data_IF_571716421620
#
_entry.id   IF_571716421620
#
_cell.length_a   1.000
_cell.length_b   1.000
_cell.length_c   1.000
_cell.angle_alpha   90.00
_cell.angle_beta   90.00
_cell.angle_gamma   90.00
#
_symmetry.space_group_name_H-M   'P 1'
#
loop_
_entity.id
_entity.type
_entity.pdbx_description
1 polymer ?
#
# COMPACT_ATOMS: atom_id res chain seq x y z
N UNK A 1 -4.70 11.94 17.76
CA UNK A 1 -4.07 13.27 17.12
C UNK A 1 -2.62 13.32 17.32
N UNK A 2 -2.58 13.34 15.69
CA UNK A 2 -1.17 13.65 16.02
C UNK A 2 -0.86 15.10 15.27
N UNK A 3 0.10 15.31 16.49
CA UNK A 3 0.97 17.02 15.74
C UNK A 3 1.89 16.92 14.91
N UNK A 4 2.56 17.66 14.51
CA UNK A 4 3.62 17.81 13.74
C UNK A 4 4.46 18.70 14.22
N UNK A 5 5.49 17.92 15.32
CA UNK A 5 6.24 19.12 16.43
C UNK A 5 7.73 19.69 15.10
N UNK A 6 7.62 20.93 14.95
CA UNK A 6 9.36 21.97 14.47
C UNK A 6 9.76 21.44 15.04
N UNK A 7 11.19 21.05 15.25
CA UNK A 7 11.87 21.12 16.25
C UNK A 7 12.94 21.41 15.06
N UNK A 8 13.63 22.72 15.33
CA UNK A 8 15.20 22.37 14.45
C UNK A 8 15.34 22.40 13.13
N UNK A 9 14.09 22.70 12.37
CA UNK A 9 13.70 22.72 10.98
C UNK A 9 13.48 21.56 10.49
N UNK A 10 13.49 20.54 10.91
CA UNK A 10 13.19 18.23 10.84
C UNK A 10 11.82 17.82 11.02
N UNK A 11 10.67 18.40 10.49
CA UNK A 11 9.16 17.71 10.14
C UNK A 11 9.40 16.07 11.52
N UNK A 12 9.46 16.27 12.36
CA UNK A 12 9.55 15.14 13.26
C UNK A 12 7.71 14.42 13.42
N UNK A 13 7.63 13.07 13.09
CA UNK A 13 6.29 12.21 13.06
C UNK A 13 5.89 12.06 14.27
N UNK A 14 4.88 12.49 14.78
CA UNK A 14 4.95 11.85 16.16
C UNK A 14 3.74 10.99 16.01
N UNK A 15 4.01 9.59 17.23
CA UNK A 15 3.40 8.44 17.11
C UNK A 15 2.57 8.47 16.42
N UNK A 16 1.26 8.15 16.18
CA UNK A 16 -0.09 7.29 16.14
C UNK A 16 -0.48 7.59 14.57
N UNK A 17 0.27 8.35 13.75
CA UNK A 17 -0.11 8.37 11.87
C UNK A 17 0.18 7.03 11.36
N UNK A 18 1.05 6.34 11.73
CA UNK A 18 1.41 5.08 11.00
C UNK A 18 0.53 3.76 11.59
N UNK A 19 0.18 3.24 11.20
CA UNK A 19 -0.52 1.41 11.85
C UNK A 19 0.82 0.47 11.30
N UNK A 20 0.75 -0.16 12.58
CA UNK A 20 1.43 -1.54 12.31
C UNK A 20 0.48 -2.72 12.44
N UNK A 21 0.64 -3.61 11.15
CA UNK A 21 -0.16 -4.70 11.10
C UNK A 21 0.76 -5.83 11.37
N UNK A 22 -0.01 -7.27 11.44
CA UNK A 22 0.72 -8.70 11.83
C UNK A 22 -0.15 -9.26 10.68
N UNK A 23 0.73 -9.61 9.55
CA UNK A 23 0.33 -10.76 8.92
C UNK A 23 1.15 -12.22 8.90
N UNK A 24 -0.11 -13.26 8.84
CA UNK A 24 0.03 -14.24 9.14
C UNK A 24 -0.65 -15.19 7.53
N UNK A 25 0.38 -15.45 6.89
CA UNK A 25 0.13 -15.32 5.30
C UNK A 25 -0.23 -17.40 5.48
N UNK A 26 0.20 -17.71 6.25
CA UNK A 26 0.14 -19.22 6.71
C UNK A 26 -0.52 -19.43 8.37
N UNK A 27 -1.74 -19.80 8.41
CA UNK A 27 -1.78 -19.29 9.80
C UNK A 27 -1.64 -21.04 11.07
N UNK A 28 -0.45 -21.93 10.45
CA UNK A 28 -0.72 -22.91 10.51
C UNK A 28 0.89 -23.12 11.06
N UNK A 29 1.76 -21.75 10.47
CA UNK A 29 3.11 -21.82 10.28
C UNK A 29 3.27 -20.15 10.92
N UNK A 30 3.31 -20.05 12.67
CA UNK A 30 3.74 -18.97 13.15
C UNK A 30 5.38 -17.98 12.23
N UNK A 31 6.44 -18.75 12.06
CA UNK A 31 7.40 -19.20 11.33
C UNK A 31 7.24 -17.77 9.83
N UNK A 32 6.32 -18.13 9.05
CA UNK A 32 6.00 -16.71 8.43
C UNK A 32 5.60 -15.53 8.72
N UNK A 33 5.09 -15.39 10.28
CA UNK A 33 4.80 -14.08 10.35
C UNK A 33 5.40 -12.83 9.92
N UNK A 34 5.07 -11.83 9.33
CA UNK A 34 5.69 -10.87 9.15
C UNK A 34 5.07 -9.60 9.70
N UNK A 35 5.52 -8.20 9.92
CA UNK A 35 4.80 -7.11 10.32
C UNK A 35 4.54 -6.17 8.95
N UNK A 36 3.64 -5.69 8.81
CA UNK A 36 3.12 -4.58 7.41
C UNK A 36 3.31 -3.12 8.07
N UNK A 37 3.86 -2.06 8.56
CA UNK A 37 3.50 -1.08 8.74
C UNK A 37 2.73 0.05 7.14
N UNK A 38 1.95 0.69 7.86
CA UNK A 38 1.77 1.75 6.20
C UNK A 38 1.38 2.94 7.36
N UNK A 39 1.54 3.69 5.87
CA UNK A 39 1.02 5.70 6.62
C UNK A 39 0.53 6.19 5.30
N UNK A 40 -0.54 7.06 5.68
CA UNK A 40 -1.12 7.91 4.56
C UNK A 40 -0.66 8.90 4.92
N UNK A 41 -0.54 9.97 3.44
CA UNK A 41 -0.08 11.05 3.27
C UNK A 41 -1.14 12.04 2.34
N UNK A 42 -1.47 12.99 2.64
CA UNK A 42 -1.91 14.09 1.51
C UNK A 42 -1.15 15.02 0.83
N UNK A 43 -1.44 15.93 0.02
CA UNK A 43 -0.85 17.23 -0.05
C UNK A 43 0.90 16.77 -0.70
N UNK A 44 1.22 15.66 -0.92
CA UNK A 44 2.22 15.77 -1.33
C UNK A 44 2.80 16.32 -2.48
N UNK A 45 3.98 16.94 -2.54
CA UNK A 45 4.42 18.03 -3.70
C UNK A 45 5.75 17.71 -4.34
N UNK A 46 6.47 16.73 -3.78
CA UNK A 46 7.39 16.10 -4.40
C UNK A 46 7.39 14.59 -5.06
N UNK A 47 6.15 14.04 -5.67
CA UNK A 47 6.23 13.05 -5.93
C UNK A 47 7.25 12.38 -6.72
N UNK A 48 7.50 13.46 -8.42
CA UNK A 48 8.73 13.18 -9.04
C UNK A 48 9.67 12.77 -8.32
N UNK A 49 10.45 13.46 -7.41
CA UNK A 49 11.72 13.24 -6.31
C UNK A 49 11.94 11.01 -5.88
N UNK A 50 9.70 11.61 -5.25
CA UNK A 50 9.53 10.23 -4.78
C UNK A 50 9.79 8.86 -5.47
N UNK A 51 9.68 9.19 -6.90
CA UNK A 51 9.93 8.30 -8.01
C UNK A 51 10.97 7.47 -8.17
N UNK A 52 11.45 8.54 -8.49
CA UNK A 52 12.96 9.03 -8.98
C UNK A 52 14.41 7.64 -7.46
N UNK A 53 13.82 8.25 -6.50
CA UNK A 53 13.97 8.03 -5.05
C UNK A 53 13.53 6.30 -4.85
N UNK A 54 12.66 5.74 -5.73
CA UNK A 54 12.70 4.30 -5.66
C UNK A 54 13.49 3.70 -6.40
N UNK A 55 13.47 3.98 -7.94
CA UNK A 55 13.72 3.71 -8.87
C UNK A 55 15.69 3.45 -9.01
N UNK A 56 16.39 4.52 -8.01
CA UNK A 56 17.32 4.34 -7.08
C UNK A 56 17.73 3.40 -5.95
N UNK A 57 16.34 3.19 -5.72
CA UNK A 57 16.38 2.18 -4.37
C UNK A 57 16.89 2.95 -3.53
N UNK A 58 16.84 4.11 -3.22
CA UNK A 58 17.33 5.02 -1.96
C UNK A 58 16.03 4.63 -0.66
N UNK A 59 14.63 4.38 -1.84
CA UNK A 59 13.47 4.81 -0.65
C UNK A 59 13.33 2.97 -1.20
N UNK A 60 13.21 2.27 0.46
CA UNK A 60 12.84 0.65 0.09
C UNK A 60 11.40 0.08 0.68
N UNK A 61 10.01 0.89 -0.34
CA UNK A 61 8.93 1.13 -0.05
C UNK A 61 7.99 0.86 -0.71
N UNK A 62 6.89 0.48 -0.35
CA UNK A 62 5.61 0.33 -1.40
C UNK A 62 5.30 1.75 -1.21
N UNK A 63 4.98 2.60 -2.71
CA UNK A 63 4.47 3.93 -2.35
C UNK A 63 3.08 3.39 -3.87
N UNK A 64 2.17 3.72 -2.95
CA UNK A 64 0.60 3.59 -3.83
C UNK A 64 0.11 4.49 -3.76
N UNK A 65 -1.09 4.10 -4.92
CA UNK A 65 -2.25 5.23 -4.89
C UNK A 65 -3.43 5.37 -3.81
N UNK A 66 -3.32 5.73 -3.41
CA UNK A 66 -4.80 5.27 -2.42
C UNK A 66 -5.96 5.50 -3.08
N UNK A 67 -6.09 6.55 -3.88
CA UNK A 67 -7.43 6.64 -4.85
C UNK A 67 -7.74 4.72 -5.55
N UNK A 68 -6.40 3.88 -5.46
CA UNK A 68 -7.21 2.83 -6.13
C UNK A 68 -7.25 1.51 -5.25
N UNK A 69 -7.08 2.30 -3.30
CA UNK A 69 -6.93 1.06 -2.55
C UNK A 69 -8.65 1.53 -1.94
N UNK A 70 -9.88 0.41 -2.13
CA UNK A 70 -10.65 1.18 -1.05
C UNK A 70 -10.85 1.11 0.37
N UNK A 71 -10.11 0.25 0.63
CA UNK A 71 -10.07 0.25 2.26
C UNK A 71 -8.60 -0.66 2.78
N UNK A 72 -8.35 -0.34 4.24
CA UNK A 72 -6.99 -0.85 4.71
C UNK A 72 -7.38 -2.26 4.24
N UNK A 73 -7.97 -2.87 4.80
CA UNK A 73 -8.73 -4.79 4.65
C UNK A 73 -8.35 -5.62 3.05
N UNK A 74 -8.49 -4.31 1.87
CA UNK A 74 -8.02 -4.87 0.59
C UNK A 74 -6.34 -4.61 0.25
N UNK A 75 -5.67 -3.54 1.14
CA UNK A 75 -4.32 -3.67 0.72
C UNK A 75 -3.40 -4.92 2.20
N UNK A 76 -4.24 -5.11 3.41
CA UNK A 76 -3.39 -6.13 4.06
C UNK A 76 -3.88 -7.61 3.50
N UNK A 77 -5.46 -7.95 2.45
CA UNK A 77 -5.60 -8.81 1.77
C UNK A 77 -4.05 -9.29 0.33
N UNK A 78 -3.72 -8.54 -0.42
CA UNK A 78 -2.74 -8.25 -1.07
C UNK A 78 -1.54 -8.27 0.04
N UNK A 79 -0.67 -7.86 1.24
CA UNK A 79 0.05 -7.61 1.69
C UNK A 79 0.32 -9.05 2.00
N UNK A 80 -0.64 -10.17 2.67
CA UNK A 80 -0.73 -11.19 2.85
C UNK A 80 -0.12 -12.23 1.52
N UNK A 81 -1.02 -12.09 0.82
CA UNK A 81 -0.55 -12.60 -0.44
C UNK A 81 0.54 -12.37 -1.00
N UNK A 82 1.36 -11.20 -1.00
CA UNK A 82 3.03 -11.16 -1.37
C UNK A 82 3.84 -11.61 -0.16
N UNK A 83 3.16 -11.53 1.14
CA UNK A 83 4.23 -12.40 2.07
C UNK A 83 4.36 -13.93 1.51
N UNK A 84 3.01 -14.49 1.66
CA UNK A 84 2.93 -15.55 1.45
C UNK A 84 4.02 -16.30 0.16
N UNK A 85 4.06 -15.60 -0.82
CA UNK A 85 4.58 -15.75 -2.22
C UNK A 85 5.70 -15.52 -2.28
N UNK A 86 6.26 -14.65 -1.37
CA UNK A 86 7.89 -14.67 -0.51
C UNK A 86 8.57 -16.19 0.57
N UNK A 87 7.47 -16.65 0.97
CA UNK A 87 7.68 -17.78 1.75
C UNK A 87 7.59 -18.84 0.78
N UNK A 88 7.30 -18.77 0.07
CA UNK A 88 7.50 -20.23 -1.07
C UNK A 88 8.20 -19.61 -2.25
N UNK A 89 8.67 -18.75 -2.19
CA UNK A 89 9.83 -18.71 -3.15
C UNK A 89 9.42 -18.16 -4.18
N UNK A 90 7.89 -17.73 -4.35
CA UNK A 90 7.00 -17.14 -5.89
C UNK A 90 6.83 -16.09 -5.87
N UNK A 91 7.87 -15.41 -5.70
CA UNK A 91 7.69 -13.68 -6.24
C UNK A 91 7.81 -13.90 -7.30
N UNK A 92 6.48 -12.43 -8.20
CA UNK A 92 6.44 -12.69 -9.46
C UNK A 92 7.61 -11.09 -9.61
N UNK A 93 7.76 -10.77 -8.93
CA UNK A 93 7.89 -9.11 -9.20
C UNK A 93 9.91 -9.22 -8.22
N UNK A 94 10.31 -8.17 -8.16
CA UNK A 94 12.09 -8.34 -7.57
C UNK A 94 12.24 -7.80 -6.38
N UNK A 95 11.14 -7.17 -5.91
CA UNK A 95 11.00 -7.13 -4.16
C UNK A 95 9.48 -7.33 -3.77
N UNK A 96 9.55 -7.70 -2.37
CA UNK A 96 8.25 -7.40 -1.34
C UNK A 96 7.47 -6.41 -1.63
N UNK A 97 8.00 -5.24 -1.46
CA UNK A 97 7.07 -4.53 -1.82
C UNK A 97 6.44 -4.16 -3.59
N UNK A 98 7.50 -4.17 -4.23
CA UNK A 98 6.21 -4.38 -5.60
C UNK A 98 5.77 -5.45 -5.78
N UNK A 99 6.01 -6.63 -5.13
CA UNK A 99 4.76 -7.55 -4.72
C UNK A 99 3.65 -7.05 -4.39
N UNK A 100 3.52 -6.65 -3.68
CA UNK A 100 2.14 -5.74 -3.04
C UNK A 100 1.36 -5.10 -3.94
N UNK A 101 2.32 -4.36 -4.39
CA UNK A 101 1.82 -3.47 -5.75
C UNK A 101 1.39 -4.06 -6.56
N UNK A 102 1.93 -5.25 -7.41
CA UNK A 102 1.66 -6.45 -8.10
C UNK A 102 0.23 -7.16 -7.63
N UNK A 103 0.20 -7.50 -6.60
CA UNK A 103 -0.83 -8.27 -6.05
C UNK A 103 -1.96 -7.22 -5.54
N UNK A 104 -2.20 -6.02 -5.23
CA UNK A 104 -3.42 -4.96 -5.43
C UNK A 104 -4.05 -5.57 -6.96
N UNK A 105 -3.09 -5.50 -7.64
CA UNK A 105 -3.72 -5.15 -9.41
C UNK A 105 -4.99 -6.35 -9.57
N UNK A 106 -5.41 -6.69 -10.26
CA UNK A 106 -6.60 -7.71 -11.00
C UNK A 106 -5.48 -8.53 -12.26
N UNK A 107 -4.65 -7.27 -12.91
CA UNK A 107 -3.92 -7.66 -14.15
C UNK A 107 -2.63 -8.89 -13.81
N UNK A 108 -2.32 -9.41 -14.76
CA UNK A 108 -1.29 -10.09 -14.49
C UNK A 108 -0.01 -9.07 -15.63
N UNK A 109 -0.31 -8.92 -15.70
CA UNK A 109 0.86 -7.77 -16.57
C UNK A 109 1.84 -6.45 -15.25
N UNK A 110 2.61 -7.39 -14.88
CA UNK A 110 3.51 -6.05 -13.90
C UNK A 110 3.61 -4.89 -14.22
N UNK A 111 4.00 -4.95 -15.20
CA UNK A 111 4.33 -3.42 -15.59
C UNK A 111 3.28 -2.48 -15.55
N UNK A 112 2.42 -2.95 -15.78
CA UNK A 112 1.00 -2.15 -16.04
C UNK A 112 0.15 -2.32 -14.75
N UNK A 113 0.60 -3.17 -13.63
CA UNK A 113 0.70 -3.11 -12.65
C UNK A 113 0.86 -2.41 -11.77
N UNK A 114 2.19 -2.39 -11.79
CA UNK A 114 2.96 -0.61 -11.18
C UNK A 114 2.60 0.20 -11.83
N UNK A 115 2.68 0.34 -12.85
CA UNK A 115 2.69 1.69 -13.09
C UNK A 115 0.84 2.35 -12.91
N UNK A 116 -0.01 1.36 -12.63
CA UNK A 116 -1.76 1.34 -12.19
C UNK A 116 -1.54 2.17 -10.60
N UNK A 117 -1.14 0.81 -9.88
CA UNK A 117 -1.16 1.24 -8.94
C UNK A 117 -0.24 2.01 -7.77
N UNK A 118 1.23 2.49 -8.39
CA UNK A 118 2.41 2.78 -8.14
C UNK A 118 2.38 4.46 -8.05
N UNK A 119 3.44 4.80 -7.26
CA UNK A 119 3.45 6.35 -7.47
C UNK A 119 3.41 7.28 -9.16
N UNK A 120 3.14 7.99 -9.33
CA UNK A 120 3.45 8.61 -10.73
C UNK A 120 3.86 10.33 -10.15
N UNK A 121 3.99 11.23 -11.01
CA UNK A 121 4.83 12.34 -10.87
C UNK A 121 3.39 13.09 -10.55
N UNK A 122 2.30 13.07 -10.57
CA UNK A 122 1.32 13.72 -10.74
C UNK A 122 0.56 13.55 -9.19
N UNK A 123 1.05 12.09 -8.19
CA UNK A 123 0.19 11.84 -7.14
C UNK A 123 0.38 12.87 -5.97
N UNK A 124 -0.19 13.34 -5.98
CA UNK A 124 -0.96 13.97 -4.86
C UNK A 124 -1.42 13.81 -2.80
N UNK A 125 -1.22 12.34 -2.99
CA UNK A 125 -1.70 11.62 -1.99
C UNK A 125 -0.97 10.21 -1.93
N UNK A 126 -0.75 9.65 -1.02
CA UNK A 126 0.47 8.48 -1.23
C UNK A 126 0.04 6.93 0.11
N UNK A 127 -0.26 6.44 -0.33
CA UNK A 127 0.04 5.69 0.86
C UNK A 127 1.75 4.59 1.05
N UNK A 128 1.62 4.73 1.96
CA UNK A 128 3.18 4.29 1.99
C UNK A 128 2.96 2.50 2.74
N UNK A 129 3.72 1.65 2.64
CA UNK A 129 3.63 0.49 2.67
C UNK A 129 4.85 -0.35 3.29
N UNK A 130 5.29 -0.41 4.44
CA UNK A 130 6.85 -1.21 4.84
C UNK A 130 6.82 -2.33 5.65
N UNK A 131 7.08 -3.46 5.07
CA UNK A 131 7.36 -4.73 5.09
C UNK A 131 8.74 -4.60 6.56
N UNK A 132 8.24 -5.63 7.56
CA UNK A 132 9.23 -5.58 8.64
C UNK A 132 9.83 -4.24 9.45
N UNK A 133 8.81 -3.65 10.21
CA UNK A 133 9.06 -2.47 10.31
C UNK A 133 8.10 -2.17 11.62
N UNK A 134 8.76 -3.23 12.64
CA UNK A 134 8.20 -2.92 14.14
C UNK A 134 8.58 -1.64 14.89
N UNK A 135 9.81 -1.34 14.42
CA UNK A 135 9.85 -0.35 15.39
C UNK A 135 9.10 1.31 14.80
N UNK A 136 9.23 1.24 13.49
CA UNK A 136 8.95 1.91 13.09
C UNK A 136 9.60 3.30 12.09
N UNK A 137 11.24 2.55 12.91
CA UNK A 137 12.43 3.67 12.26
C UNK A 137 12.38 3.79 10.46
N UNK A 138 11.69 2.51 9.70
CA UNK A 138 12.43 3.11 8.61
C UNK A 138 11.21 3.47 7.79
N UNK A 139 9.70 3.32 8.13
CA UNK A 139 9.04 4.87 7.96
C UNK A 139 9.10 5.83 8.07
N UNK A 140 10.05 5.99 9.66
CA UNK A 140 9.91 7.38 10.02
C UNK A 140 11.46 8.12 8.82
N UNK A 141 12.63 6.97 8.58
CA UNK A 141 13.46 7.38 7.47
C UNK A 141 12.86 7.87 6.10
N UNK A 142 11.44 7.11 5.70
CA UNK A 142 11.18 7.48 4.74
C UNK A 142 10.12 8.79 4.40
N UNK A 143 9.65 8.87 5.61
CA UNK A 143 8.26 9.72 5.85
C UNK A 143 9.06 11.11 5.99
N UNK A 144 10.52 11.48 6.45
CA UNK A 144 11.10 12.57 6.23
C UNK A 144 11.74 12.94 5.03
N UNK A 145 11.56 12.20 3.73
CA UNK A 145 11.74 12.20 2.71
C UNK A 145 10.61 12.54 1.53
N UNK A 146 9.19 12.26 2.28
CA UNK A 146 8.21 13.05 1.84
C UNK A 146 7.63 14.18 2.14
N UNK A 147 7.29 15.26 0.92
CA UNK A 147 7.00 16.56 1.69
C UNK A 147 5.21 16.59 1.07
N UNK A 148 4.69 15.84 2.72
CA UNK A 148 3.53 15.43 2.53
C UNK A 148 2.81 15.73 4.11
N UNK A 149 1.66 15.43 4.44
CA UNK A 149 0.72 15.44 5.64
C UNK A 149 0.87 14.27 6.02
N UNK A 150 0.94 13.86 6.50
CA UNK A 150 0.46 12.24 7.23
C UNK A 150 -0.80 12.58 8.20
N UNK A 151 -1.83 11.88 7.46
CA UNK A 151 -2.71 11.63 7.96
C UNK A 151 -3.58 10.81 8.47
N UNK A 152 -4.48 9.64 9.14
CA UNK A 152 -4.92 8.72 9.64
C UNK A 152 -5.44 8.34 8.17
N UNK A 153 -5.03 6.58 8.57
CA UNK A 153 -5.97 5.65 7.94
C UNK A 153 -7.48 5.42 7.74
N UNK A 154 -8.28 6.09 9.03
CA UNK A 154 -9.21 6.38 8.59
C UNK A 154 -10.18 7.17 7.26
N UNK A 155 -8.69 8.06 6.58
CA UNK A 155 -9.14 8.68 5.65
C UNK A 155 -9.38 8.13 4.30
N UNK A 156 -8.44 7.21 4.12
CA UNK A 156 -8.40 5.95 3.34
C UNK A 156 -9.54 6.06 2.31
N UNK A 157 -10.95 5.72 2.72
CA UNK A 157 -12.37 5.65 1.72
C UNK A 157 -12.34 6.55 1.98
N UNK A 158 -12.35 8.09 2.20
CA UNK A 158 -12.74 9.11 1.56
C UNK A 158 -11.64 9.46 0.12
N UNK A 159 -10.38 8.88 0.08
CA UNK A 159 -9.98 9.08 -0.98
C UNK A 159 -10.08 8.24 -2.08
N UNK A 160 -10.66 7.03 -1.78
CA UNK A 160 -10.99 6.07 -3.17
C UNK A 160 -11.58 6.59 -4.58
N UNK A 161 -11.23 6.50 -5.42
CA UNK A 161 -12.16 6.69 -6.59
C UNK A 161 -12.61 5.18 -7.07
N UNK A 162 -14.05 5.30 -6.39
CA UNK A 162 -15.06 3.92 -5.97
C UNK A 162 -15.55 3.78 -7.75
N UNK A 163 -15.46 5.11 -9.04
CA UNK A 163 -16.12 4.39 -10.32
C UNK A 163 -14.48 4.06 -11.13
N UNK A 164 -13.53 4.59 -10.79
CA UNK A 164 -12.09 3.75 -11.51
C UNK A 164 -12.22 2.54 -10.43
N UNK A 165 -12.13 1.87 -9.47
CA UNK A 165 -11.97 0.71 -8.18
C UNK A 165 -12.73 -0.20 -8.92
N UNK A 166 -14.20 0.44 -9.59
CA UNK A 166 -14.87 -0.66 -10.34
C UNK A 166 -15.01 -1.13 -11.41
N UNK A 167 -14.28 -0.02 -12.27
CA UNK A 167 -13.81 -0.63 -14.12
C UNK A 167 -13.00 -1.32 -13.67
N UNK A 168 -11.47 -1.05 -13.15
CA UNK A 168 -10.44 -1.75 -12.92
C UNK A 168 -10.62 -2.98 -12.31
N UNK A 169 -11.66 -2.98 -11.36
CA UNK A 169 -11.60 -4.40 -10.71
C UNK A 169 -12.87 -5.51 -11.70
N UNK A 170 -13.49 -4.80 -12.89
CA UNK A 170 -14.42 -5.38 -13.37
C UNK A 170 -15.73 -5.69 -12.54
N UNK A 171 -15.97 -4.93 -11.69
CA UNK A 171 -17.17 -5.16 -10.51
C UNK A 171 -18.32 -4.97 -11.55
N UNK A 172 -19.35 -6.40 -11.63
CA UNK A 172 -20.70 -6.12 -12.18
C UNK A 172 -21.63 -5.53 -11.45
N UNK A 173 -22.92 -5.06 -11.82
CA UNK A 173 -23.67 -3.85 -11.22
C UNK A 173 -24.44 -4.54 -9.99
N UNK A 174 -24.35 -6.21 -10.55
CA UNK A 174 -25.07 -7.38 -9.27
C UNK A 174 -23.79 -7.13 -8.15
N UNK A 175 -22.52 -6.65 -8.69
CA UNK A 175 -22.11 -6.99 -7.05
C UNK A 175 -21.34 -5.93 -6.36
N UNK A 176 -22.68 -4.64 -6.83
CA UNK A 176 -22.60 -3.40 -6.62
C UNK A 176 -23.50 -3.15 -5.34
N UNK A 177 -22.69 -3.27 -3.75
CA UNK A 177 -23.41 -3.06 -2.38
C UNK A 177 -22.32 -2.63 -2.42
N UNK A 178 -22.32 -1.67 -1.04
CA UNK A 178 -21.29 -1.38 0.09
C UNK A 178 -20.66 -2.43 0.37
N UNK A 179 -21.75 -3.09 1.10
CA UNK A 179 -21.22 -4.57 1.70
C UNK A 179 -20.69 -5.43 0.82
N UNK A 180 -20.74 -5.50 -0.46
CA UNK A 180 -20.25 -6.81 -0.80
C UNK A 180 -19.00 -6.44 -2.30
N UNK A 181 -18.58 -5.03 -2.02
CA UNK A 181 -17.58 -4.91 -3.47
C UNK A 181 -16.38 -4.82 -2.82
N UNK A 182 -15.88 -4.92 -1.34
CA UNK A 182 -14.56 -5.44 -0.41
C UNK A 182 -14.34 -6.94 -0.73
N UNK A 183 -15.64 -7.56 -1.00
CA UNK A 183 -15.18 -9.17 -0.86
C UNK A 183 -15.15 -9.82 -2.86
N UNK A 184 -15.70 -9.14 -3.51
CA UNK A 184 -15.56 -8.72 -4.89
C UNK A 184 -14.27 -8.74 -5.27
N UNK A 185 -13.61 -7.05 -4.86
CA UNK A 185 -11.84 -7.22 -4.98
C UNK A 185 -11.17 -7.61 -4.56
N UNK A 186 -11.21 -8.58 -2.92
CA UNK A 186 -10.54 -9.38 -2.34
C UNK A 186 -10.45 -10.85 -3.09
N UNK A 187 -11.73 -11.15 -3.26
CA UNK A 187 -11.72 -12.23 -4.07
C UNK A 187 -10.78 -12.26 -5.37
N UNK A 188 -11.16 -10.81 -6.44
CA UNK A 188 -9.89 -10.74 -7.58
C UNK A 188 -8.53 -11.08 -7.10
N UNK A 189 -8.24 -10.25 -5.94
CA UNK A 189 -7.25 -10.24 -5.84
C UNK A 189 -6.14 -11.97 -5.36
N UNK A 190 -7.10 -12.85 -4.46
CA UNK A 190 -6.94 -13.95 -4.01
C UNK A 190 -6.66 -14.73 -4.84
N UNK A 191 -7.86 -14.31 -6.19
CA UNK A 191 -7.78 -15.43 -7.23
C UNK A 191 -6.72 -15.30 -8.49
N UNK A 192 -6.52 -14.18 -8.32
CA UNK A 192 -5.73 -13.50 -9.58
C UNK A 192 -4.49 -14.68 -10.08
N UNK A 193 -3.58 -15.43 -9.63
CA UNK A 193 -3.01 -16.82 -9.97
C UNK A 193 -4.01 -17.92 -10.40
N UNK A 194 -5.23 -17.74 -10.30
CA UNK A 194 -5.69 -18.99 -10.16
C UNK A 194 -6.68 -19.05 -11.81
N UNK A 195 -6.78 -18.02 -12.44
CA UNK A 195 -7.55 -18.01 -13.71
C UNK A 195 -6.83 -17.42 -15.25
#
# INVERSE_FOLDING_TARGET
MVEVLKDKGKKRMKSGTSRLFELLPDPYDISQRRFFRVCLFTDVKNASELKQALIDGSIDAALIKPELVLEVFTLLAAANKAVHQAAHNRLSTRTLHAELIYSLSPDRNILESLLTFGITEESRNLLVGIFDDESGEKMVKVAKKIDGKPVPMTMLPQLADYKRIKKLYKVKESEYNEETISDAIITRIATKDCI
#
